data_IF_416744963947
#
_entry.id   IF_416744963947
#
_cell.length_a   1.000
_cell.length_b   1.000
_cell.length_c   1.000
_cell.angle_alpha   90.00
_cell.angle_beta   90.00
_cell.angle_gamma   90.00
#
_symmetry.space_group_name_H-M   'P 1'
#
loop_
_entity.id
_entity.type
_entity.pdbx_description
1 polymer ?
#
# COMPACT_ATOMS: atom_id res chain seq x y z
N UNK A 1 -34.38 -18.42 13.48
CA UNK A 1 -34.01 -17.26 12.74
C UNK A 1 -32.68 -16.94 12.57
N UNK A 2 -31.66 -17.45 11.52
CA UNK A 2 -30.25 -16.86 11.53
C UNK A 2 -30.22 -15.19 11.10
N UNK A 3 -29.57 -14.81 12.29
CA UNK A 3 -29.39 -13.48 12.10
C UNK A 3 -28.34 -13.05 11.01
N UNK A 4 -28.90 -12.35 9.28
CA UNK A 4 -28.17 -12.30 8.48
C UNK A 4 -26.98 -10.79 8.48
N UNK A 5 -25.99 -11.79 9.68
CA UNK A 5 -25.12 -10.74 9.90
C UNK A 5 -24.59 -9.93 8.58
N UNK A 6 -24.68 -9.08 8.13
CA UNK A 6 -23.70 -8.38 7.09
C UNK A 6 -22.20 -7.66 7.39
N UNK A 7 -21.33 -8.42 5.93
CA UNK A 7 -19.72 -7.56 6.56
C UNK A 7 -19.55 -6.97 5.20
N UNK A 8 -18.80 -5.66 6.03
CA UNK A 8 -18.02 -4.59 5.18
C UNK A 8 -16.50 -5.04 5.68
N UNK A 9 -16.11 -4.86 4.59
CA UNK A 9 -14.57 -5.47 5.15
C UNK A 9 -13.50 -3.70 4.08
N UNK A 10 -13.06 -2.53 5.14
CA UNK A 10 -12.23 -1.62 4.83
C UNK A 10 -11.00 -1.89 4.59
N UNK A 11 -10.23 -1.83 3.64
CA UNK A 11 -9.19 -2.46 2.84
C UNK A 11 -8.65 -3.52 2.06
N UNK A 12 -8.17 -3.15 1.12
CA UNK A 12 -8.09 -3.70 -0.25
C UNK A 12 -6.77 -4.40 0.10
N UNK A 13 -5.74 -5.00 0.73
CA UNK A 13 -4.69 -5.53 1.72
C UNK A 13 -5.05 -6.39 1.67
N UNK A 14 -3.54 -7.80 1.71
CA UNK A 14 -4.09 -9.44 1.39
C UNK A 14 -4.70 -9.63 2.82
N UNK A 15 -4.59 -9.01 3.67
CA UNK A 15 -5.89 -9.25 4.96
C UNK A 15 -7.32 -9.07 4.43
N UNK A 16 -7.56 -7.91 3.61
CA UNK A 16 -8.85 -7.80 3.52
C UNK A 16 -9.38 -8.72 2.43
N UNK A 17 -8.24 -8.49 1.41
CA UNK A 17 -8.95 -9.56 0.32
C UNK A 17 -8.76 -11.19 0.76
N UNK A 18 -8.18 -11.24 1.93
CA UNK A 18 -7.91 -13.43 2.16
C UNK A 18 -9.47 -12.85 2.92
N UNK A 19 -9.66 -12.38 3.93
CA UNK A 19 -10.99 -12.37 4.62
C UNK A 19 -12.56 -12.18 3.22
N UNK A 20 -12.62 -11.27 2.56
CA UNK A 20 -13.61 -11.25 1.48
C UNK A 20 -13.89 -12.36 1.23
N UNK A 21 -12.48 -13.34 0.54
CA UNK A 21 -12.40 -15.02 0.18
C UNK A 21 -12.93 -15.54 0.74
N UNK A 22 -12.98 -15.77 1.86
CA UNK A 22 -13.50 -17.10 3.13
C UNK A 22 -15.09 -17.36 2.83
N UNK A 23 -14.80 -18.46 2.28
CA UNK A 23 -16.19 -18.84 2.51
C UNK A 23 -17.28 -18.03 3.63
N UNK A 24 -18.55 -17.88 3.59
CA UNK A 24 -19.54 -17.80 4.37
C UNK A 24 -19.32 -18.99 5.22
N UNK A 25 -19.32 -19.13 6.29
CA UNK A 25 -19.62 -19.92 7.41
C UNK A 25 -21.51 -20.53 7.19
N UNK A 26 -22.03 -21.66 7.38
CA UNK A 26 -23.01 -21.93 7.12
C UNK A 26 -23.94 -20.86 8.01
N UNK A 27 -25.04 -20.94 6.98
CA UNK A 27 -26.09 -19.74 7.63
C UNK A 27 -25.40 -18.50 7.56
N UNK A 28 -24.53 -18.12 6.91
CA UNK A 28 -24.78 -16.83 6.04
C UNK A 28 -24.69 -16.87 4.46
N UNK A 29 -25.50 -15.82 3.78
CA UNK A 29 -25.35 -15.44 2.31
C UNK A 29 -24.09 -15.54 1.90
N UNK A 30 -24.56 -16.74 0.87
CA UNK A 30 -22.72 -17.08 0.37
C UNK A 30 -22.23 -15.94 -0.72
N UNK A 31 -22.46 -14.84 -0.13
CA UNK A 31 -22.07 -13.71 -1.33
C UNK A 31 -20.21 -12.95 -0.66
N UNK A 32 -19.83 -12.82 -1.38
CA UNK A 32 -18.79 -11.78 -0.98
C UNK A 32 -18.82 -10.76 -0.37
N UNK A 33 -18.00 -10.69 0.95
CA UNK A 33 -18.14 -9.35 1.62
C UNK A 33 -17.53 -8.21 0.86
N UNK A 34 -18.88 -6.98 0.49
CA UNK A 34 -17.90 -6.09 0.10
C UNK A 34 -16.47 -5.65 0.19
N UNK A 35 -15.78 -5.31 -0.11
CA UNK A 35 -14.67 -4.34 -0.22
C UNK A 35 -14.74 -3.13 -0.24
N UNK A 36 -13.84 -2.47 0.37
CA UNK A 36 -13.66 -0.40 0.03
C UNK A 36 -12.29 -0.61 0.02
N UNK A 37 -11.88 0.15 -0.79
CA UNK A 37 -10.06 0.49 -1.08
C UNK A 37 -9.65 1.61 -1.54
N UNK A 38 -8.70 2.85 -1.65
CA UNK A 38 -8.78 3.68 -2.64
C UNK A 38 -7.62 3.61 -3.33
N UNK A 39 -6.96 2.38 -3.39
CA UNK A 39 -5.99 1.94 -4.16
C UNK A 39 -6.54 1.02 -5.47
N UNK A 40 -5.58 2.15 -6.38
CA UNK A 40 -6.52 1.48 -7.98
C UNK A 40 -6.06 0.21 -8.65
N UNK A 41 -4.70 -0.34 -7.90
CA UNK A 41 -3.64 -1.30 -8.43
C UNK A 41 -4.84 -2.15 -8.00
N UNK A 42 -4.40 -3.57 -8.51
CA UNK A 42 -4.55 -5.11 -7.78
C UNK A 42 -4.01 -5.24 -6.38
N UNK A 43 -4.38 -6.21 -5.41
CA UNK A 43 -4.09 -6.55 -4.31
C UNK A 43 -2.88 -7.40 -5.05
N UNK A 44 -1.61 -6.96 -4.10
CA UNK A 44 -0.46 -7.70 -4.27
C UNK A 44 0.12 -8.27 -3.26
N UNK A 45 0.67 -9.58 -3.59
CA UNK A 45 1.52 -9.94 -1.96
C UNK A 45 3.22 -9.55 -1.55
N UNK A 46 3.35 -8.72 -0.33
CA UNK A 46 4.34 -8.03 -0.32
C UNK A 46 5.55 -8.95 -0.07
N UNK A 47 5.66 -9.81 -0.75
CA UNK A 47 6.72 -11.22 -0.17
C UNK A 47 7.87 -10.72 -0.42
N UNK A 48 8.12 -10.33 -1.94
CA UNK A 48 9.60 -9.62 -2.27
C UNK A 48 9.61 -8.00 -2.49
N UNK A 49 9.54 -6.58 -1.89
CA UNK A 49 9.10 -5.35 -1.97
C UNK A 49 10.98 -5.16 -2.71
N UNK A 50 12.18 -5.98 -2.57
CA UNK A 50 13.26 -5.43 -3.27
C UNK A 50 13.55 -6.07 -4.62
N UNK A 51 12.47 -7.01 -5.08
CA UNK A 51 13.25 -8.16 -6.32
C UNK A 51 12.18 -7.34 -7.36
N UNK A 52 10.80 -6.61 -7.28
CA UNK A 52 10.40 -6.13 -8.14
C UNK A 52 11.05 -5.01 -8.95
N UNK A 53 11.52 -3.86 -7.85
CA UNK A 53 12.26 -2.70 -8.20
C UNK A 53 13.51 -3.10 -8.58
N UNK A 54 14.46 -4.18 -8.21
CA UNK A 54 15.48 -5.00 -9.17
C UNK A 54 15.58 -5.50 -10.09
N UNK A 55 13.80 -5.44 -11.09
CA UNK A 55 13.98 -6.55 -11.79
C UNK A 55 14.15 -7.67 -12.47
N UNK A 56 14.36 -8.62 -10.94
CA UNK A 56 13.87 -9.65 -10.97
C UNK A 56 12.69 -10.62 -10.99
N UNK A 57 11.88 -10.03 -10.61
CA UNK A 57 9.99 -9.94 -11.18
C UNK A 57 9.42 -8.90 -11.48
N UNK A 58 8.20 -9.33 -12.58
CA UNK A 58 7.18 -8.19 -13.06
C UNK A 58 6.52 -8.32 -12.19
N UNK A 59 5.74 -7.27 -12.04
CA UNK A 59 4.42 -6.39 -11.04
C UNK A 59 3.42 -7.59 -10.87
N UNK A 60 3.28 -7.88 -11.85
CA UNK A 60 2.21 -9.44 -12.14
C UNK A 60 2.23 -10.38 -11.38
N UNK A 61 3.64 -10.63 -11.35
CA UNK A 61 3.79 -12.23 -10.75
C UNK A 61 3.30 -11.79 -8.68
N UNK A 62 3.54 -10.82 -8.71
CA UNK A 62 3.07 -10.48 -7.35
C UNK A 62 1.43 -10.40 -7.05
N UNK A 63 0.61 -10.01 -8.08
CA UNK A 63 -0.82 -9.83 -7.42
C UNK A 63 -1.61 -10.93 -7.28
N UNK A 64 -2.68 -10.92 -6.34
CA UNK A 64 -3.73 -11.72 -5.91
C UNK A 64 -4.86 -11.41 -6.99
N UNK A 65 -5.37 -12.74 -6.68
CA UNK A 65 -6.65 -12.47 -7.13
C UNK A 65 -7.65 -11.46 -6.32
N UNK A 66 -8.57 -10.59 -7.15
CA UNK A 66 -9.78 -9.90 -6.31
C UNK A 66 -11.04 -10.99 -6.45
N UNK A 67 -11.56 -10.95 -5.39
CA UNK A 67 -12.60 -11.40 -4.94
C UNK A 67 -13.79 -10.69 -5.12
N UNK A 68 -13.74 -10.30 -6.71
CA UNK A 68 -14.77 -9.31 -7.08
C UNK A 68 -13.94 -8.09 -7.25
N UNK A 69 -15.21 -6.96 -8.20
CA UNK A 69 -14.75 -5.23 -7.94
C UNK A 69 -15.53 -4.53 -6.55
N UNK A 70 -13.63 -4.17 -5.78
CA UNK A 70 -13.83 -3.42 -4.37
C UNK A 70 -14.37 -2.06 -4.91
N UNK A 71 -15.25 -1.64 -4.53
CA UNK A 71 -15.20 -0.26 -4.11
C UNK A 71 -14.06 0.75 -3.90
N UNK A 72 -13.79 1.82 -5.36
CA UNK A 72 -12.43 2.21 -5.13
C UNK A 72 -12.30 3.84 -4.24
N UNK A 73 -12.19 3.79 -3.26
CA UNK A 73 -12.45 4.34 -2.52
C UNK A 73 -11.71 4.48 -1.13
N UNK A 74 -11.55 5.13 -0.25
CA UNK A 74 -11.10 5.51 1.13
C UNK A 74 -12.71 5.45 1.93
N UNK A 75 -12.28 4.66 2.84
CA UNK A 75 -13.47 4.35 4.05
C UNK A 75 -12.74 5.43 4.93
N UNK A 76 -14.09 5.87 5.42
CA UNK A 76 -13.88 7.13 6.43
C UNK A 76 -14.89 6.10 7.59
N UNK A 77 -14.58 5.35 7.99
CA UNK A 77 -15.74 4.76 9.60
C UNK A 77 -16.71 3.97 9.41
N UNK A 78 -17.39 3.81 10.10
CA UNK A 78 -18.21 3.15 10.83
C UNK A 78 -19.85 3.70 11.74
N UNK A 79 -20.90 3.95 11.43
CA UNK A 79 -21.88 5.11 12.28
C UNK A 79 -22.47 3.96 12.40
N UNK A 80 -22.32 3.21 13.89
CA UNK A 80 -23.02 2.46 15.09
C UNK A 80 -24.79 2.46 14.80
N UNK A 81 -25.20 3.93 14.98
CA UNK A 81 -26.13 4.61 15.38
C UNK A 81 -27.68 4.60 14.16
N UNK A 82 -26.68 5.10 13.02
CA UNK A 82 -27.11 5.19 11.67
C UNK A 82 -26.73 3.13 10.62
N UNK A 83 -26.06 2.63 11.63
CA UNK A 83 -25.57 1.71 11.05
C UNK A 83 -24.89 1.52 9.45
N UNK A 84 -23.83 2.39 9.19
CA UNK A 84 -23.67 2.59 7.70
C UNK A 84 -21.89 2.56 7.66
N UNK A 85 -21.19 2.43 6.76
CA UNK A 85 -20.32 2.66 6.58
C UNK A 85 -19.90 3.38 5.52
N UNK A 86 -18.89 4.63 6.02
CA UNK A 86 -18.84 5.70 5.40
C UNK A 86 -18.02 5.82 4.43
N UNK A 87 -17.63 6.35 3.35
CA UNK A 87 -17.42 6.23 1.73
C UNK A 87 -16.38 8.29 1.80
N UNK A 88 -15.53 8.05 1.58
CA UNK A 88 -14.51 8.92 1.13
C UNK A 88 -15.50 10.42 0.08
N UNK A 89 -16.04 9.60 -0.97
CA UNK A 89 -16.89 10.61 -2.30
C UNK A 89 -17.90 10.50 -2.06
N UNK A 90 -18.78 10.34 -1.05
CA UNK A 90 -20.03 10.18 -1.12
C UNK A 90 -20.78 9.68 0.00
N UNK A 91 -22.05 9.20 -0.55
CA UNK A 91 -22.88 8.82 0.40
C UNK A 91 -22.38 7.41 0.82
N UNK A 92 -22.87 6.71 2.40
CA UNK A 92 -22.22 5.91 2.39
C UNK A 92 -22.70 4.33 1.98
N UNK A 93 -21.61 3.56 2.03
CA UNK A 93 -20.87 2.26 1.13
C UNK A 93 -22.20 1.19 1.03
N UNK A 94 -23.51 1.56 2.17
CA UNK A 94 -24.13 0.50 2.52
C UNK A 94 -24.71 0.26 3.97
N UNK A 95 -25.83 -0.13 3.97
CA UNK A 95 -26.19 -0.30 5.60
C UNK A 95 -25.68 -1.64 5.80
N UNK A 96 -25.46 -1.59 7.09
CA UNK A 96 -24.94 -2.62 8.09
C UNK A 96 -25.62 -2.24 9.47
N UNK A 97 -26.67 -3.48 9.92
CA UNK A 97 -27.57 -3.57 10.49
C UNK A 97 -26.65 -3.54 12.12
N UNK A 98 -27.37 -3.28 12.76
CA UNK A 98 -26.47 -3.13 14.56
C UNK A 98 -25.93 -4.19 14.89
N UNK A 99 -26.11 -5.46 14.43
CA UNK A 99 -25.32 -6.74 14.42
C UNK A 99 -24.08 -7.47 13.54
N UNK A 100 -24.17 -6.37 12.51
CA UNK A 100 -23.73 -6.15 11.26
C UNK A 100 -22.00 -6.09 11.91
N UNK A 101 -20.91 -6.06 11.19
CA UNK A 101 -19.19 -6.38 11.26
C UNK A 101 -18.76 -5.48 10.25
N UNK A 102 -18.23 -4.57 10.76
CA UNK A 102 -17.10 -3.53 9.69
C UNK A 102 -15.83 -4.35 9.87
N UNK A 103 -14.95 -4.66 9.45
CA UNK A 103 -13.94 -5.03 9.70
C UNK A 103 -12.57 -4.28 8.71
N UNK A 104 -11.27 -3.47 9.62
CA UNK A 104 -10.52 -2.73 9.60
C UNK A 104 -9.45 -3.41 9.02
N UNK A 105 -8.95 -3.61 7.65
CA UNK A 105 -7.70 -4.08 7.38
C UNK A 105 -6.99 -3.33 6.33
N UNK A 106 -6.86 -1.89 6.65
CA UNK A 106 -6.33 -1.05 5.88
C UNK A 106 -4.56 -1.43 6.33
N UNK A 107 -4.47 -1.84 6.85
CA UNK A 107 -2.81 -2.18 7.11
C UNK A 107 -2.01 -0.77 7.64
N UNK A 108 -0.50 -0.37 7.24
CA UNK A 108 0.18 0.44 7.84
C UNK A 108 0.33 1.81 6.93
N UNK A 109 0.27 2.36 7.42
CA UNK A 109 0.95 3.84 6.92
C UNK A 109 1.98 4.25 6.84
N UNK A 110 3.38 4.22 6.57
CA UNK A 110 4.60 4.48 6.58
C UNK A 110 4.70 5.88 7.24
N UNK A 111 5.26 6.58 8.15
CA UNK A 111 5.76 7.02 8.59
C UNK A 111 7.13 7.87 7.95
N UNK A 112 6.47 8.88 7.32
CA UNK A 112 7.47 9.94 6.70
C UNK A 112 9.07 10.39 7.28
N UNK A 113 9.88 9.43 6.65
CA UNK A 113 11.50 9.51 7.39
C UNK A 113 11.36 11.22 7.76
N UNK A 114 11.94 11.73 9.11
CA UNK A 114 12.57 13.21 9.44
C UNK A 114 13.82 13.01 8.36
N UNK A 115 13.68 13.75 7.57
CA UNK A 115 15.14 14.55 6.84
C UNK A 115 16.13 14.28 7.85
N UNK A 116 17.27 13.35 7.82
CA UNK A 116 18.68 13.74 8.66
C UNK A 116 19.62 14.31 7.75
N UNK A 117 18.89 15.65 7.49
CA UNK A 117 19.31 16.93 7.00
C UNK A 117 20.13 17.73 8.64
N UNK A 118 21.45 17.20 8.69
CA UNK A 118 22.92 17.69 9.71
C UNK A 118 23.27 16.50 10.48
N UNK A 119 23.08 15.12 10.44
CA UNK A 119 23.70 14.43 11.52
C UNK A 119 24.97 14.05 10.70
N UNK A 120 25.95 14.35 10.41
CA UNK A 120 27.33 14.00 10.14
C UNK A 120 27.78 12.84 10.89
N UNK A 121 27.23 11.66 10.53
CA UNK A 121 27.78 10.42 11.14
C UNK A 121 29.66 10.68 11.06
N UNK A 122 29.87 10.91 12.34
CA UNK A 122 31.55 11.22 12.43
C UNK A 122 31.78 9.54 12.07
N UNK A 123 32.56 8.96 11.09
CA UNK A 123 33.33 7.80 10.97
C UNK A 123 33.98 8.07 11.69
N UNK A 124 34.14 6.58 13.05
CA UNK A 124 34.79 6.78 14.29
C UNK A 124 35.78 5.95 13.04
N UNK A 125 37.11 6.15 13.20
CA UNK A 125 38.72 5.48 12.59
C UNK A 125 38.89 4.41 13.26
N UNK A 126 37.94 3.20 13.34
CA UNK A 126 38.39 2.42 13.78
C UNK A 126 37.54 0.54 13.11
N UNK A 127 36.66 0.42 12.58
CA UNK A 127 36.22 -0.41 12.50
C UNK A 127 36.03 -0.31 11.01
N UNK A 128 36.76 -1.44 10.28
CA UNK A 128 36.81 -2.18 8.85
C UNK A 128 35.46 -2.83 8.79
N UNK A 129 34.52 -2.25 7.58
CA UNK A 129 33.53 -3.00 6.99
C UNK A 129 33.66 -4.21 6.13
N UNK A 130 33.20 -5.42 6.56
CA UNK A 130 33.72 -6.55 6.04
C UNK A 130 33.02 -6.46 4.31
N UNK A 131 31.87 -5.44 4.10
CA UNK A 131 32.00 -5.41 2.52
C UNK A 131 32.69 -4.04 2.10
N UNK A 132 33.46 -4.11 0.68
CA UNK A 132 34.45 -3.04 -0.01
C UNK A 132 32.79 -1.87 -0.78
N UNK A 133 32.94 -0.73 -0.02
CA UNK A 133 32.93 0.32 -0.78
C UNK A 133 33.75 1.30 0.39
N UNK A 134 34.39 1.56 -0.70
CA UNK A 134 35.26 2.74 0.26
C UNK A 134 34.91 4.08 0.00
N UNK A 135 34.68 4.75 1.15
CA UNK A 135 34.12 5.96 1.41
C UNK A 135 34.72 6.75 0.34
N UNK A 136 33.49 7.07 -0.54
CA UNK A 136 33.73 8.24 -1.33
C UNK A 136 34.55 9.59 -0.95
N UNK A 137 36.31 9.76 -1.46
CA UNK A 137 35.94 11.25 -1.15
C UNK A 137 35.06 12.44 -1.52
N UNK A 138 34.91 13.54 -0.54
CA UNK A 138 34.69 14.53 -1.45
C UNK A 138 35.06 14.48 -2.79
N UNK A 139 34.24 14.89 -3.98
CA UNK A 139 34.20 15.60 -5.23
C UNK A 139 35.00 16.83 -5.13
N UNK A 140 35.80 17.05 -5.82
CA UNK A 140 36.50 18.26 -5.97
C UNK A 140 35.61 19.39 -6.46
N UNK A 141 34.73 20.52 -6.41
CA UNK A 141 33.85 21.00 -7.10
C UNK A 141 34.15 21.90 -8.70
N UNK A 142 35.48 21.24 -9.15
CA UNK A 142 35.63 21.63 -9.72
C UNK A 142 35.52 20.92 -11.13
N UNK A 143 34.53 19.93 -11.12
CA UNK A 143 34.24 19.12 -12.34
C UNK A 143 32.19 18.53 -12.43
N UNK A 144 31.77 20.15 -12.69
CA UNK A 144 30.21 19.77 -13.02
C UNK A 144 29.76 18.54 -14.44
N UNK A 145 28.90 18.27 -14.28
CA UNK A 145 28.49 17.15 -15.29
C UNK A 145 27.35 16.92 -15.77
N UNK A 146 27.91 18.17 -17.11
CA UNK A 146 27.08 18.80 -18.46
C UNK A 146 27.97 18.93 -19.29
N UNK A 147 27.97 17.58 -20.28
CA UNK A 147 28.58 18.97 -21.98
C UNK A 147 27.19 19.75 -22.13
N UNK A 148 27.23 21.13 -22.41
CA UNK A 148 26.50 21.58 -23.31
C UNK A 148 26.69 21.58 -25.00
N UNK A 149 25.61 20.56 -25.48
CA UNK A 149 25.45 20.93 -26.51
C UNK A 149 25.11 22.23 -27.61
N UNK A 150 27.13 22.27 -28.09
CA UNK A 150 26.92 23.23 -28.72
C UNK A 150 26.52 23.34 -30.77
N UNK A 151 24.98 23.56 -30.59
CA UNK A 151 25.17 23.42 -32.25
C UNK A 151 25.47 24.49 -33.08
N UNK A 152 26.80 24.10 -33.89
CA UNK A 152 26.89 25.01 -34.99
C UNK A 152 25.96 25.06 -36.00
N UNK A 153 25.59 25.66 -36.64
CA UNK A 153 24.76 25.71 -37.90
C UNK A 153 24.72 27.67 -38.55
N UNK A 154 25.74 27.35 -38.73
CA UNK A 154 26.04 28.45 -40.37
C UNK A 154 25.51 28.13 -41.33
N UNK A 155 25.26 28.89 -41.88
CA UNK A 155 25.03 29.32 -43.34
C UNK A 155 24.00 30.36 -43.51
#
# INVERSE_FOLDING_TARGET
>A
MTSDRRVVVIGVGPAGVRLARRPARPGRSGTPAPLIGAEDHPTYQPVRPAEVPAGRYAPEATALPAPGHPMRTRGTGRDRAAGTVGRGDGPPAGHTPKTGLAVVAVGVRPRPARSRRGRRVACRSGHRPLHRNPCAAPADPATGPFPLLTHDGGS
#
